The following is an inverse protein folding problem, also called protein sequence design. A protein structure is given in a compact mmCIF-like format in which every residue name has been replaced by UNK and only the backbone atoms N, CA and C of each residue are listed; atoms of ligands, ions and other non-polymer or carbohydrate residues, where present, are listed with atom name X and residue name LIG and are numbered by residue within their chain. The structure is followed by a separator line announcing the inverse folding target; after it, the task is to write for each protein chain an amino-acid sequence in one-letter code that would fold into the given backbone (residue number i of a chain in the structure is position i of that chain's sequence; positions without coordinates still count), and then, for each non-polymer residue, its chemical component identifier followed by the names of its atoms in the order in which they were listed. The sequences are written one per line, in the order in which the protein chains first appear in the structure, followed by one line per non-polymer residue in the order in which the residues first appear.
data_IF_785624873875
#
_entry.id   IF_785624873875
#
_cell.length_a   1.000
_cell.length_b   1.000
_cell.length_c   1.000
_cell.angle_alpha   90.00
_cell.angle_beta   90.00
_cell.angle_gamma   90.00
#
_symmetry.space_group_name_H-M   'P 1'
#
loop_
_entity.id
_entity.type
_entity.pdbx_description
1 polymer ?
#
# COMPACT_ATOMS: atom_id res chain seq x y z
N UNK A 1 0.71 4.57 -11.21
CA UNK A 1 0.84 3.64 -10.79
C UNK A 1 0.09 2.55 -11.47
N UNK A 2 1.04 1.39 -12.07
CA UNK A 2 1.37 0.53 -13.23
C UNK A 2 1.64 -0.67 -12.74
N UNK A 3 1.34 -2.42 -13.74
CA UNK A 3 2.03 -3.02 -13.68
C UNK A 3 3.41 -2.94 -13.06
N UNK A 4 3.90 -4.02 -12.22
CA UNK A 4 5.10 -4.09 -12.01
C UNK A 4 6.10 -2.64 -10.94
N UNK A 5 4.93 -1.80 -10.90
CA UNK A 5 5.82 -0.82 -9.58
C UNK A 5 6.01 -1.47 -8.59
N UNK A 6 7.35 -0.82 -8.04
CA UNK A 6 6.87 -1.45 -6.42
C UNK A 6 6.24 0.25 -5.54
N UNK A 7 5.26 -0.31 -4.54
CA UNK A 7 4.76 0.34 -3.94
C UNK A 7 4.75 0.39 -2.15
N UNK A 8 4.44 1.43 -2.05
CA UNK A 8 4.05 1.41 0.03
C UNK A 8 2.96 1.53 0.16
N UNK A 9 1.71 1.09 0.74
CA UNK A 9 0.65 1.89 0.83
C UNK A 9 0.18 1.01 2.29
N UNK A 10 -0.02 2.35 2.59
CA UNK A 10 -0.38 2.91 4.26
C UNK A 10 -1.49 1.63 4.44
N UNK A 11 -1.44 1.26 5.32
CA UNK A 11 -2.92 0.63 6.32
C UNK A 11 -3.57 1.12 6.99
N UNK A 12 -3.49 2.77 7.16
CA UNK A 12 -4.31 3.84 8.06
C UNK A 12 -4.14 4.98 7.27
N UNK A 13 -5.07 6.20 7.02
CA UNK A 13 -5.01 7.32 6.26
C UNK A 13 -4.16 8.50 7.48
N UNK A 14 -2.86 8.92 7.16
CA UNK A 14 -2.68 9.64 7.97
C UNK A 14 -1.65 8.95 8.74
N UNK A 15 -0.72 7.67 8.77
CA UNK A 15 -0.02 7.29 9.42
C UNK A 15 0.48 6.40 8.51
N UNK A 16 2.01 7.06 8.70
CA UNK A 16 3.01 6.19 8.36
C UNK A 16 4.16 5.45 8.10
N UNK A 17 3.72 4.69 9.59
CA UNK A 17 4.19 3.76 10.24
C UNK A 17 3.57 2.48 10.17
N UNK A 18 2.76 2.55 9.66
CA UNK A 18 1.65 0.74 9.09
C UNK A 18 1.84 0.65 8.02
N UNK A 19 2.67 0.16 7.04
CA UNK A 19 2.37 -0.73 5.51
C UNK A 19 2.58 -1.47 5.62
N UNK A 20 2.48 -1.90 3.80
CA UNK A 20 2.78 -3.08 3.43
C UNK A 20 3.28 -2.94 1.82
N UNK A 21 4.56 -3.20 1.75
CA UNK A 21 5.23 -3.13 0.58
C UNK A 21 5.21 -4.45 -0.19
N UNK A 22 4.78 -3.73 -1.73
CA UNK A 22 4.33 -4.97 -2.91
C UNK A 22 4.89 -4.50 -4.08
N UNK A 23 4.67 -4.95 -5.33
CA UNK A 23 4.99 -5.23 -6.66
C UNK A 23 3.57 -5.07 -7.35
N UNK A 24 2.94 -4.17 -7.91
CA UNK A 24 1.64 -4.05 -8.50
C UNK A 24 1.77 -5.33 -9.80
N UNK A 25 0.61 -6.09 -9.53
CA UNK A 25 0.10 -6.94 -10.62
C UNK A 25 -1.23 -6.73 -11.39
N UNK A 26 -1.96 -5.40 -10.79
CA UNK A 26 -3.02 -5.33 -11.40
C UNK A 26 -4.24 -4.18 -10.73
N UNK A 27 -4.01 -3.22 -11.62
CA UNK A 27 -4.80 -1.79 -11.49
C UNK A 27 -6.26 -1.90 -11.72
N UNK A 28 -7.29 -1.67 -11.07
CA UNK A 28 -8.42 -1.93 -11.20
C UNK A 28 -9.06 -0.44 -11.74
N UNK A 29 -10.13 -0.25 -12.37
CA UNK A 29 -10.85 0.71 -12.91
C UNK A 29 -11.46 1.50 -11.32
N UNK A 30 -11.85 0.84 -10.81
CA UNK A 30 -12.86 0.90 -9.33
C UNK A 30 -12.29 1.63 -8.55
N UNK A 31 -10.86 2.15 -8.51
CA UNK A 31 -9.45 3.01 -7.68
C UNK A 31 -9.18 2.01 -6.80
N UNK A 32 -8.70 0.18 -6.68
CA UNK A 32 -8.31 -0.11 -6.40
C UNK A 32 -6.74 -1.29 -7.15
N UNK A 33 -5.85 -1.70 -6.17
CA UNK A 33 -5.37 -2.11 -7.24
C UNK A 33 -4.73 -3.79 -6.49
N UNK A 34 -4.15 -4.60 -7.23
CA UNK A 34 -3.49 -5.68 -6.60
C UNK A 34 -2.23 -5.89 -6.23
N UNK A 35 -1.69 -6.52 -5.31
CA UNK A 35 0.08 -6.45 -5.14
C UNK A 35 0.84 -7.59 -4.80
N UNK A 36 1.69 -8.18 -5.45
CA UNK A 36 2.11 -9.70 -4.85
C UNK A 36 2.70 -8.73 -3.38
N UNK A 37 2.55 -9.52 -2.78
CA UNK A 37 3.40 -9.22 -1.01
C UNK A 37 4.74 -9.20 -0.99
N UNK A 38 5.57 -8.43 -0.82
CA UNK A 38 6.85 -8.24 -0.06
C UNK A 38 6.89 -8.37 1.56
N UNK A 39 6.53 -7.28 2.08
CA UNK A 39 6.63 -7.20 3.55
C UNK A 39 5.61 -6.53 4.13
N UNK A 40 5.27 -6.93 5.06
CA UNK A 40 4.83 -5.52 6.09
C UNK A 40 5.58 -4.97 7.34
N UNK A 41 5.08 -3.51 7.76
CA UNK A 41 5.50 -3.04 8.50
C UNK A 41 4.67 -2.59 9.34
N UNK A 42 4.66 -2.46 10.88
CA UNK A 42 3.84 -2.55 11.66
C UNK A 42 4.59 -1.50 12.90
N UNK A 43 3.89 -0.35 13.22
CA UNK A 43 4.31 0.85 13.98
C UNK A 43 6.36 1.09 14.02
N UNK A 44 6.71 0.99 12.55
CA UNK A 44 8.23 1.09 12.61
C UNK A 44 8.83 -0.17 12.41
N UNK A 45 8.50 -1.10 12.54
CA UNK A 45 8.97 -2.91 13.04
C UNK A 45 8.31 -3.77 11.51
N UNK A 46 9.49 -4.43 11.35
CA UNK A 46 8.63 -5.00 9.95
C UNK A 46 8.06 -6.34 10.69
N UNK A 47 6.83 -6.88 10.47
CA UNK A 47 6.07 -7.94 11.09
C UNK A 47 6.36 -9.25 9.90
N UNK A 48 7.79 -10.28 10.74
CA UNK A 48 7.56 -11.12 10.26
C UNK A 48 6.86 -12.65 9.98
N UNK A 49 6.01 -12.40 11.22
CA UNK A 49 4.90 -13.38 11.40
C UNK A 49 4.04 -13.48 9.70
N UNK A 50 3.54 -12.10 9.54
CA UNK A 50 2.70 -11.66 8.70
C UNK A 50 3.09 -12.38 7.16
N UNK A 51 2.19 -13.10 6.85
CA UNK A 51 2.42 -13.34 5.13
C UNK A 51 1.17 -13.77 4.53
N UNK A 52 1.54 -13.62 3.31
CA UNK A 52 0.07 -13.28 2.54
C UNK A 52 1.00 -13.58 0.56
N UNK A 53 0.08 -13.95 0.14
CA UNK A 53 0.80 -14.07 -1.27
C UNK A 53 0.69 -12.83 -2.08
N UNK A 54 -0.61 -12.39 -1.87
CA UNK A 54 -1.39 -11.02 -2.73
C UNK A 54 -1.79 -10.26 -1.30
N UNK A 55 -2.13 -8.88 -1.86
CA UNK A 55 -2.89 -7.93 -1.16
C UNK A 55 -3.90 -7.02 -2.26
N UNK A 56 -4.98 -6.75 -1.77
CA UNK A 56 -5.50 -5.18 -2.46
C UNK A 56 -5.95 -4.62 -1.72
N UNK A 57 -5.49 -2.95 -2.27
CA UNK A 57 -5.67 -2.02 -0.99
C UNK A 57 -6.29 -0.95 -2.02
N UNK A 58 -6.54 0.47 -1.80
CA UNK A 58 -6.99 1.82 -2.62
C UNK A 58 -5.84 2.22 -3.22
N UNK A 59 -5.87 2.55 -4.15
CA UNK A 59 -5.18 3.51 -4.96
C UNK A 59 -5.11 4.73 -3.78
N UNK A 60 -6.21 5.78 -3.45
CA UNK A 60 -6.18 6.20 -3.12
C UNK A 60 -7.15 6.55 -1.28
N UNK A 61 -6.69 7.16 -0.75
CA UNK A 61 -7.89 6.81 0.88
C UNK A 61 -8.80 7.70 0.08
N UNK A 62 -9.89 8.00 1.20
CA UNK A 62 -10.96 8.56 1.22
C UNK A 62 -10.49 9.93 1.51
N UNK A 63 -11.31 10.86 0.84
CA UNK A 63 -10.60 12.76 0.35
C UNK A 63 -10.96 13.07 1.71
N UNK A 64 -11.97 13.04 2.74
CA UNK A 64 -11.82 13.52 3.83
C UNK A 64 -11.32 13.28 4.97
N UNK A 65 -10.29 12.08 4.63
CA UNK A 65 -9.50 11.52 5.71
C UNK A 65 -7.70 11.81 5.46
N UNK A 66 -7.46 11.71 3.88
CA UNK A 66 -6.36 11.72 3.19
C UNK A 66 -5.82 13.38 3.83
N UNK A 67 -4.35 13.53 4.30
CA UNK A 67 -3.55 14.56 3.78
C UNK A 67 -2.97 14.42 2.93
N UNK A 68 -2.54 15.82 1.82
CA UNK A 68 -1.88 15.79 1.28
C UNK A 68 -0.52 15.58 1.46
N UNK A 69 0.42 15.45 2.46
CA UNK A 69 1.61 15.60 2.97
C UNK A 69 1.58 13.74 2.73
N UNK A 70 0.39 12.90 3.59
CA UNK A 70 0.22 11.38 3.45
C UNK A 70 -0.35 10.88 2.36
N UNK A 71 0.17 10.40 1.46
CA UNK A 71 -0.79 10.10 0.43
C UNK A 71 -0.95 8.34 0.73
N UNK A 72 -2.06 7.71 0.21
CA UNK A 72 -2.11 6.72 1.01
C UNK A 72 -1.09 5.53 0.27
N UNK A 73 -0.97 5.51 -1.15
CA UNK A 73 0.44 5.04 -1.89
C UNK A 73 0.79 5.43 -2.07
N UNK A 74 2.03 4.96 -2.14
CA UNK A 74 3.71 6.28 -2.69
C UNK A 74 4.31 4.88 -3.51
N UNK A 75 4.65 5.14 -4.84
CA UNK A 75 5.08 4.13 -5.55
C UNK A 75 6.74 4.47 -5.52
N UNK A 76 7.50 3.59 -5.39
CA UNK A 76 9.09 3.42 -4.45
C UNK A 76 10.23 3.24 -5.83
N UNK A 77 9.18 2.51 -6.74
CA UNK A 77 10.35 2.13 -7.69
C UNK A 77 9.66 1.48 -8.78
#
# INVERSE_FOLDING_TARGET
MQVGDVVKSLDFNGIDNCYMIGVVVGVHEMGTFRAKFIKRVWEGVEDRKFKTDYFTAPQQGQQIFDKPEFPRVVVLG
#
